data_IF_480066415837
#
_entry.id   IF_480066415837
#
_cell.length_a   1.000
_cell.length_b   1.000
_cell.length_c   1.000
_cell.angle_alpha   90.00
_cell.angle_beta   90.00
_cell.angle_gamma   90.00
#
_symmetry.space_group_name_H-M   'P 1'
#
loop_
_entity.id
_entity.type
_entity.pdbx_description
1 polymer ?
#
# COMPACT_ATOMS: atom_id res chain seq x y z
N UNK A 1 16.46 -23.24 -17.17
CA UNK A 1 17.19 -22.25 -17.75
C UNK A 1 17.37 -21.39 -17.04
N UNK A 2 18.77 -20.70 -16.97
CA UNK A 2 19.37 -19.86 -15.59
C UNK A 2 18.87 -18.90 -16.84
N UNK A 3 17.64 -17.78 -16.09
CA UNK A 3 17.61 -16.07 -16.53
C UNK A 3 18.73 -15.37 -16.27
N UNK A 4 19.17 -14.72 -17.39
CA UNK A 4 20.00 -13.94 -17.75
C UNK A 4 19.38 -12.86 -17.36
N UNK A 5 19.64 -12.28 -15.69
CA UNK A 5 19.07 -10.63 -15.67
C UNK A 5 19.93 -9.36 -16.03
N UNK A 6 18.98 -9.18 -17.45
CA UNK A 6 19.63 -8.06 -18.11
C UNK A 6 19.21 -6.60 -17.41
N UNK A 7 19.74 -5.58 -17.06
CA UNK A 7 19.87 -4.89 -16.81
C UNK A 7 19.42 -3.50 -17.80
N UNK A 8 18.81 -2.79 -17.81
CA UNK A 8 18.12 -2.16 -18.61
C UNK A 8 18.32 -0.63 -18.19
N UNK A 9 18.94 0.08 -18.81
CA UNK A 9 19.24 1.65 -18.60
C UNK A 9 19.44 2.94 -19.72
N UNK A 10 18.93 4.09 -19.49
CA UNK A 10 18.57 5.03 -20.67
C UNK A 10 17.84 5.55 -21.30
N UNK A 11 17.14 6.44 -21.65
CA UNK A 11 15.64 6.77 -22.11
C UNK A 11 14.86 5.99 -23.17
N UNK A 12 16.03 5.44 -24.26
CA UNK A 12 15.41 4.77 -25.15
C UNK A 12 15.50 3.63 -25.15
N UNK A 13 16.13 3.14 -24.12
CA UNK A 13 15.97 1.70 -23.79
C UNK A 13 14.34 1.15 -22.89
N UNK A 14 14.48 2.36 -21.94
CA UNK A 14 13.11 2.34 -20.81
C UNK A 14 11.89 2.50 -21.90
N UNK A 15 12.05 3.05 -22.86
CA UNK A 15 10.88 3.65 -23.91
C UNK A 15 10.34 2.37 -24.74
N UNK A 16 11.63 1.94 -25.14
CA UNK A 16 11.45 0.37 -26.13
C UNK A 16 10.74 -0.91 -25.02
N UNK A 17 10.96 -0.90 -23.69
CA UNK A 17 10.10 -1.66 -22.88
C UNK A 17 8.75 -1.35 -22.48
N UNK A 18 8.92 0.17 -22.04
CA UNK A 18 7.27 0.74 -21.86
C UNK A 18 6.48 0.74 -22.90
N UNK A 19 6.58 0.58 -24.34
CA UNK A 19 6.11 0.68 -25.53
C UNK A 19 5.47 -0.69 -26.18
N UNK A 20 6.84 -1.78 -25.42
CA UNK A 20 6.66 -3.02 -25.34
C UNK A 20 5.99 -4.11 -24.86
N UNK A 21 5.30 -3.16 -24.11
CA UNK A 21 4.17 -4.11 -22.75
C UNK A 21 3.53 -5.09 -23.51
N UNK A 22 3.81 -6.73 -22.87
CA UNK A 22 2.64 -7.53 -23.85
C UNK A 22 2.95 -8.00 -24.95
N UNK A 23 3.99 -7.26 -26.35
CA UNK A 23 4.16 -7.67 -27.15
C UNK A 23 6.20 -8.24 -27.33
N UNK A 24 6.85 -7.35 -26.21
CA UNK A 24 8.18 -7.52 -26.06
C UNK A 24 8.99 -8.20 -24.75
N UNK A 25 7.84 -7.94 -23.35
CA UNK A 25 8.04 -7.72 -22.15
C UNK A 25 6.88 -7.94 -20.90
N UNK A 26 6.92 -8.89 -20.21
CA UNK A 26 5.43 -9.16 -19.61
C UNK A 26 6.18 -8.23 -18.30
N UNK A 27 4.91 -7.87 -17.37
CA UNK A 27 5.31 -7.55 -15.65
C UNK A 27 5.76 -9.27 -15.07
N UNK A 28 6.76 -9.25 -14.75
CA UNK A 28 7.15 -10.38 -13.56
C UNK A 28 7.58 -9.84 -12.60
N UNK A 29 7.25 -10.53 -10.99
CA UNK A 29 7.51 -10.38 -9.60
C UNK A 29 7.93 -11.75 -9.83
N UNK A 30 9.40 -11.67 -8.68
CA UNK A 30 10.41 -13.03 -7.45
C UNK A 30 8.52 -13.83 -7.41
N UNK A 31 9.09 -15.11 -7.21
CA UNK A 31 8.11 -16.19 -6.08
C UNK A 31 7.85 -15.76 -5.24
N UNK A 32 8.43 -15.58 -4.15
CA UNK A 32 8.14 -14.73 -2.93
C UNK A 32 7.07 -13.87 -2.89
N UNK A 33 7.83 -12.09 -3.42
CA UNK A 33 6.37 -11.38 -4.17
C UNK A 33 5.23 -11.99 -4.49
N UNK A 34 4.82 -12.95 -5.61
CA UNK A 34 3.85 -13.10 -6.12
C UNK A 34 3.20 -14.03 -5.17
N UNK A 35 3.77 -15.03 -4.27
CA UNK A 35 3.04 -16.12 -3.56
C UNK A 35 2.60 -15.07 -2.21
N UNK A 36 2.91 -13.99 -1.21
CA UNK A 36 2.50 -13.24 -0.49
C UNK A 36 1.49 -11.94 -0.95
N UNK A 37 1.78 -11.27 -2.02
CA UNK A 37 0.20 -10.65 -2.51
C UNK A 37 -0.96 -11.66 -3.00
N UNK A 38 -0.41 -12.78 -3.48
CA UNK A 38 -1.49 -13.94 -3.98
C UNK A 38 -2.22 -13.83 -5.33
N UNK A 39 -3.09 -14.25 -5.89
CA UNK A 39 -2.74 -14.75 -7.24
C UNK A 39 -4.13 -13.85 -7.75
N UNK A 40 -5.14 -13.45 -6.88
CA UNK A 40 -5.98 -12.24 -7.28
C UNK A 40 -5.29 -10.98 -7.43
N UNK A 41 -4.38 -10.95 -6.67
CA UNK A 41 -3.53 -9.29 -7.30
C UNK A 41 -3.37 -8.69 -8.54
N UNK A 42 -3.76 -7.40 -8.34
CA UNK A 42 -3.35 -6.71 -9.66
C UNK A 42 -2.31 -6.80 -9.71
N UNK A 43 -1.03 -6.76 -9.23
CA UNK A 43 0.05 -6.55 -9.18
C UNK A 43 0.15 -7.89 -10.11
N UNK A 44 0.05 -9.14 -9.54
CA UNK A 44 0.46 -10.43 -10.03
C UNK A 44 -0.16 -11.25 -11.62
N UNK A 45 -1.16 -10.24 -12.14
CA UNK A 45 -2.29 -10.49 -13.21
C UNK A 45 -1.57 -9.49 -14.09
N UNK A 46 -1.50 -10.39 -15.78
CA UNK A 46 -1.64 -9.50 -16.79
C UNK A 46 -3.08 -9.71 -17.77
N UNK A 47 -2.69 -8.70 -19.06
CA UNK A 47 -3.84 -8.80 -20.31
C UNK A 47 -5.13 -8.13 -19.64
N UNK A 48 -6.16 -9.50 -20.00
CA UNK A 48 -7.27 -8.96 -19.89
C UNK A 48 -7.79 -9.27 -18.27
N UNK A 49 -7.26 -9.73 -17.62
CA UNK A 49 -7.26 -10.36 -15.88
C UNK A 49 -6.93 -9.01 -15.46
N UNK A 50 -5.93 -8.32 -15.44
CA UNK A 50 -5.24 -7.04 -14.99
C UNK A 50 -6.09 -5.99 -14.99
N UNK A 51 -6.51 -5.76 -16.54
CA UNK A 51 -7.73 -4.73 -17.25
C UNK A 51 -9.22 -4.51 -16.38
N UNK A 52 -9.16 -5.99 -16.42
CA UNK A 52 -10.46 -6.19 -15.22
C UNK A 52 -10.68 -5.77 -13.64
N UNK A 53 -9.71 -6.02 -12.99
CA UNK A 53 -9.49 -6.01 -11.34
C UNK A 53 -9.03 -4.25 -11.69
N UNK A 54 -7.58 -3.32 -12.59
CA UNK A 54 -7.46 -2.51 -12.75
C UNK A 54 -8.73 -0.81 -12.85
N UNK A 55 -9.93 -1.55 -13.89
CA UNK A 55 -10.75 -1.36 -14.22
C UNK A 55 -12.11 -1.28 -12.84
N UNK A 56 -12.16 -2.00 -12.09
CA UNK A 56 -12.89 -2.26 -10.58
C UNK A 56 -12.07 -1.43 -9.69
N UNK A 57 -10.85 -1.24 -9.06
CA UNK A 57 -10.18 0.09 -8.58
C UNK A 57 -10.06 1.14 -8.60
N UNK A 58 -10.22 1.52 -10.15
CA UNK A 58 -9.38 2.84 -10.43
C UNK A 58 -10.57 3.89 -9.74
N UNK A 59 -11.86 3.51 -9.59
CA UNK A 59 -12.20 5.17 -9.20
C UNK A 59 -12.51 5.05 -8.27
N UNK A 60 -11.38 4.23 -6.76
CA UNK A 60 -11.28 4.61 -5.61
C UNK A 60 -9.71 5.53 -5.65
N UNK A 61 -9.33 6.15 -6.93
CA UNK A 61 -8.09 6.63 -7.03
C UNK A 61 -8.35 7.78 -7.83
N UNK A 62 -9.58 8.09 -8.58
CA UNK A 62 -9.87 9.26 -8.76
C UNK A 62 -9.43 10.97 -7.83
N UNK A 63 -9.30 11.90 -8.71
CA UNK A 63 -9.09 13.19 -8.14
C UNK A 63 -10.30 13.33 -7.30
N UNK A 64 -11.60 13.44 -7.38
CA UNK A 64 -12.67 13.27 -6.36
C UNK A 64 -12.84 12.05 -5.39
N UNK A 65 -12.17 10.73 -5.51
CA UNK A 65 -12.43 9.87 -4.35
C UNK A 65 -11.06 10.40 -3.75
N UNK A 66 -9.96 10.77 -3.80
CA UNK A 66 -8.77 11.22 -3.13
C UNK A 66 -8.96 12.67 -2.60
N UNK A 67 -9.79 13.50 -2.59
CA UNK A 67 -10.44 14.48 -1.91
C UNK A 67 -11.16 14.34 -0.85
N UNK A 68 -11.67 12.97 -0.91
CA UNK A 68 -12.91 12.66 -0.09
C UNK A 68 -11.75 11.89 1.21
N UNK A 69 -10.59 11.57 1.26
CA UNK A 69 -9.41 10.79 2.19
C UNK A 69 -9.14 12.14 2.69
N UNK A 70 -8.96 13.12 1.99
CA UNK A 70 -8.17 14.04 2.76
C UNK A 70 -8.33 14.84 4.36
N UNK A 71 -9.97 14.67 4.75
CA UNK A 71 -10.16 15.28 5.86
C UNK A 71 -9.52 13.93 7.02
N UNK A 72 -9.26 12.81 6.50
CA UNK A 72 -9.15 11.44 7.77
C UNK A 72 -7.00 11.48 7.31
N UNK A 73 -6.79 11.81 6.28
CA UNK A 73 -5.22 11.95 6.29
C UNK A 73 -4.88 12.61 7.04
N UNK A 74 -5.18 14.10 7.02
CA UNK A 74 -5.78 15.78 7.88
C UNK A 74 -5.01 15.28 9.18
N UNK A 75 -6.31 14.13 9.65
CA UNK A 75 -6.19 14.22 10.55
C UNK A 75 -5.66 13.42 10.86
N UNK A 76 -4.90 12.33 10.23
CA UNK A 76 -3.88 11.39 11.38
C UNK A 76 -2.87 11.81 11.22
N UNK A 77 -1.90 12.67 9.90
CA UNK A 77 -1.31 13.59 10.34
C UNK A 77 -0.67 14.75 11.06
N UNK A 78 -1.94 14.89 11.25
CA UNK A 78 -1.93 16.14 12.69
C UNK A 78 -1.48 15.85 13.91
N UNK A 79 -2.49 14.61 14.39
CA UNK A 79 -2.22 13.35 15.46
C UNK A 79 -0.85 13.07 15.69
N UNK A 80 -0.14 12.66 14.34
CA UNK A 80 1.13 12.07 14.47
C UNK A 80 2.29 12.95 14.98
N UNK A 81 1.82 14.51 13.92
CA UNK A 81 2.65 15.43 14.25
C UNK A 81 2.82 16.47 16.10
N UNK A 82 1.52 16.28 16.26
CA UNK A 82 1.38 16.42 17.88
C UNK A 82 2.28 15.83 18.67
N UNK A 83 1.94 14.42 18.26
CA UNK A 83 3.01 14.02 19.34
C UNK A 83 4.27 13.91 19.35
N UNK A 84 4.71 13.76 18.27
CA UNK A 84 6.02 14.10 17.67
C UNK A 84 6.25 14.91 18.00
N UNK A 85 5.76 16.30 18.37
CA UNK A 85 6.66 17.33 19.08
C UNK A 85 6.47 16.76 20.77
N UNK A 86 5.33 16.54 21.38
CA UNK A 86 5.17 16.29 22.52
C UNK A 86 5.97 15.21 23.29
N UNK A 87 7.55 14.98 22.04
CA UNK A 87 8.21 13.74 22.82
C UNK A 87 9.66 14.31 23.71
N UNK A 88 9.57 15.73 23.42
CA UNK A 88 10.59 16.64 24.05
C UNK A 88 12.03 15.99 23.59
N UNK A 89 12.39 15.50 22.62
CA UNK A 89 13.82 14.63 21.96
C UNK A 89 13.51 14.76 20.89
N UNK A 90 15.05 14.28 20.41
CA UNK A 90 14.98 13.43 18.81
C UNK A 90 14.18 12.36 18.64
N UNK A 91 13.70 12.16 17.75
CA UNK A 91 13.21 11.02 17.13
C UNK A 91 13.70 10.54 15.44
N UNK A 92 13.38 9.25 15.50
CA UNK A 92 13.97 8.57 14.35
C UNK A 92 12.52 8.65 13.20
N UNK A 93 12.95 9.57 12.22
CA UNK A 93 12.34 10.29 11.06
C UNK A 93 12.10 9.72 10.19
N UNK A 94 12.66 8.55 9.82
CA UNK A 94 12.18 6.93 9.25
C UNK A 94 11.32 6.44 9.90
N UNK A 95 11.35 5.97 11.30
CA UNK A 95 10.11 5.25 12.14
C UNK A 95 8.88 5.64 12.08
N UNK A 96 9.18 6.91 12.30
CA UNK A 96 7.78 7.69 12.86
C UNK A 96 7.02 7.86 11.40
N UNK A 97 7.53 8.44 10.22
CA UNK A 97 6.98 8.42 8.96
C UNK A 97 6.67 7.24 8.63
N UNK A 98 7.36 5.85 8.62
CA UNK A 98 6.73 4.67 7.87
C UNK A 98 5.48 4.18 9.09
N UNK A 99 5.06 4.33 10.43
CA UNK A 99 4.35 4.08 10.66
C UNK A 99 3.27 5.08 10.33
N UNK A 100 3.32 6.15 10.55
CA UNK A 100 2.42 7.27 9.67
C UNK A 100 1.86 7.13 8.16
N UNK A 101 2.66 6.44 7.77
CA UNK A 101 2.30 6.08 6.20
C UNK A 101 0.89 4.86 6.32
N UNK A 102 1.48 4.02 7.26
CA UNK A 102 0.70 2.82 7.20
C UNK A 102 -0.28 3.07 7.60
N UNK A 103 -0.58 3.70 8.76
CA UNK A 103 -1.68 4.59 9.45
C UNK A 103 -2.32 5.07 8.72
N UNK A 104 -1.94 5.57 7.65
CA UNK A 104 -2.60 6.56 6.35
C UNK A 104 -3.30 4.84 5.69
N UNK A 105 -2.35 4.68 5.17
CA UNK A 105 -2.83 3.42 4.38
C UNK A 105 -4.33 2.54 4.46
N UNK A 106 -4.30 1.79 6.22
CA UNK A 106 -5.21 1.65 6.82
C UNK A 106 -6.14 2.39 6.62
N UNK A 107 -6.07 3.57 6.86
CA UNK A 107 -7.07 4.16 7.35
C UNK A 107 -8.31 4.45 5.86
N UNK A 108 -7.17 4.94 5.04
CA UNK A 108 -7.95 5.25 3.37
C UNK A 108 -8.18 4.14 2.82
N UNK A 109 -8.36 3.11 3.08
CA UNK A 109 -8.11 1.79 3.00
C UNK A 109 -9.63 0.98 3.44
N UNK A 110 -9.80 1.43 4.26
CA UNK A 110 -10.80 0.34 5.69
C UNK A 110 -11.61 1.46 6.24
N UNK A 111 -10.97 2.85 6.52
CA UNK A 111 -11.99 3.81 7.41
C UNK A 111 -11.59 3.91 8.88
N UNK A 112 -12.54 3.49 9.41
CA UNK A 112 -12.24 3.43 11.15
C UNK A 112 -12.73 1.94 11.49
N UNK A 113 -13.03 0.95 10.84
CA UNK A 113 -13.28 -0.33 10.49
C UNK A 113 -12.09 -1.77 10.85
N UNK A 114 -12.56 -2.70 12.01
CA UNK A 114 -11.74 -3.50 12.25
C UNK A 114 -10.73 -3.34 12.77
N UNK A 115 -10.38 -4.33 13.76
CA UNK A 115 -9.38 -4.14 14.85
C UNK A 115 -8.00 -3.51 14.73
N UNK A 116 -7.55 -3.74 12.86
CA UNK A 116 -6.33 -3.55 12.60
C UNK A 116 -6.46 -1.63 12.43
N UNK A 117 -7.14 -1.04 12.97
CA UNK A 117 -8.14 0.92 12.83
C UNK A 117 -7.67 1.10 13.60
N UNK A 118 -7.86 0.16 14.86
CA UNK A 118 -8.03 0.94 16.41
C UNK A 118 -6.41 1.11 17.09
N UNK A 119 -6.50 1.95 17.90
CA UNK A 119 -5.41 2.57 17.97
C UNK A 119 -4.72 1.27 19.50
N UNK A 120 -5.26 0.47 19.79
CA UNK A 120 -4.80 -0.69 20.56
C UNK A 120 -4.16 -1.61 19.98
N UNK A 121 -5.14 -2.02 18.74
CA UNK A 121 -4.40 -2.93 17.60
C UNK A 121 -3.20 -2.54 16.28
N UNK A 122 -2.76 -1.23 16.21
CA UNK A 122 -2.55 -0.98 15.17
C UNK A 122 -1.01 -1.38 15.45
N UNK A 123 0.02 -1.17 17.02
CA UNK A 123 1.01 -1.91 16.98
C UNK A 123 1.33 -3.09 16.85
N UNK A 124 0.37 -4.02 17.40
CA UNK A 124 -0.25 -5.43 16.56
C UNK A 124 0.34 -5.74 14.81
N UNK A 125 -0.54 -4.61 14.06
CA UNK A 125 -0.57 -4.66 12.66
C UNK A 125 1.15 -4.17 12.61
N UNK A 126 1.13 -3.44 12.79
CA UNK A 126 2.83 -2.74 12.19
C UNK A 126 3.94 -3.74 12.10
N UNK A 127 3.60 -4.82 13.17
CA UNK A 127 4.83 -5.88 13.69
C UNK A 127 4.23 -7.18 12.22
N UNK A 128 3.26 -7.23 12.24
CA UNK A 128 2.67 -8.05 10.72
C UNK A 128 3.26 -7.34 9.55
N UNK A 129 2.69 -6.37 9.33
CA UNK A 129 3.27 -5.84 8.30
C UNK A 129 4.72 -5.99 8.07
N UNK A 130 5.51 -5.46 9.06
CA UNK A 130 7.37 -5.61 8.82
C UNK A 130 7.48 -6.80 8.49
N UNK A 131 6.82 -7.96 9.65
CA UNK A 131 7.39 -9.18 9.15
C UNK A 131 6.94 -9.69 7.70
N UNK A 132 5.66 -9.37 7.60
CA UNK A 132 5.16 -9.75 5.86
C UNK A 132 5.82 -9.22 4.61
N UNK A 133 6.14 -7.91 5.05
CA UNK A 133 7.30 -6.71 3.95
C UNK A 133 8.88 -7.62 4.38
N UNK A 134 8.70 -7.83 5.15
CA UNK A 134 10.18 -8.70 5.44
C UNK A 134 10.30 -9.85 4.60
N UNK A 135 9.48 -10.83 4.05
CA UNK A 135 9.31 -11.65 3.41
C UNK A 135 9.66 -11.81 1.76
N UNK A 136 8.83 -10.11 0.97
CA UNK A 136 8.82 -10.11 -0.30
C UNK A 136 9.84 -10.47 -1.09
N UNK A 137 11.15 -10.07 -0.51
CA UNK A 137 12.32 -10.57 -1.45
C UNK A 137 13.23 -11.14 -0.68
N UNK A 138 12.47 -12.12 0.02
CA UNK A 138 13.42 -13.64 0.52
C UNK A 138 13.29 -15.01 -0.38
N UNK A 139 14.01 -15.20 -0.03
CA UNK A 139 13.92 -17.03 -0.22
C UNK A 139 12.85 -17.54 -0.30
N UNK A 140 12.13 -18.15 -1.36
CA UNK A 140 10.59 -18.88 -1.42
C UNK A 140 10.53 -20.16 -0.65
N UNK A 141 11.33 -20.35 0.86
CA UNK A 141 11.09 -21.69 1.73
C UNK A 141 10.21 -21.15 2.84
N UNK A 142 9.23 -22.15 2.94
CA UNK A 142 8.02 -21.66 3.96
C UNK A 142 8.29 -22.55 5.28
N UNK A 143 9.57 -22.23 6.01
CA UNK A 143 9.79 -22.81 7.53
C UNK A 143 9.67 -21.34 8.46
N UNK A 144 9.63 -22.17 9.53
CA UNK A 144 8.54 -20.75 10.55
C UNK A 144 9.81 -20.24 11.36
N UNK A 145 11.26 -20.44 11.04
CA UNK A 145 12.33 -19.45 11.38
C UNK A 145 12.96 -18.85 10.36
N UNK A 146 12.49 -18.71 8.75
CA UNK A 146 12.65 -18.45 7.57
C UNK A 146 12.43 -17.17 7.80
N UNK A 147 12.52 -16.03 7.16
CA UNK A 147 11.84 -14.83 6.46
C UNK A 147 10.83 -14.95 5.82
N UNK A 148 10.33 -16.11 4.74
CA UNK A 148 9.42 -16.04 3.76
C UNK A 148 8.49 -16.73 4.96
N UNK A 149 8.71 -17.77 5.58
CA UNK A 149 7.74 -19.00 6.55
C UNK A 149 7.27 -17.79 7.72
N UNK A 150 8.17 -16.70 8.07
CA UNK A 150 7.25 -15.57 8.84
C UNK A 150 6.63 -14.69 8.14
N UNK A 151 7.11 -14.19 7.01
CA UNK A 151 5.67 -13.86 6.82
C UNK A 151 4.63 -14.33 5.77
N UNK A 152 4.45 -15.42 5.60
CA UNK A 152 3.58 -16.24 5.03
C UNK A 152 2.32 -16.70 6.53
N UNK A 153 3.09 -16.38 7.65
CA UNK A 153 2.46 -16.79 8.96
C UNK A 153 1.51 -15.09 9.33
N UNK A 154 2.47 -13.89 9.06
CA UNK A 154 2.17 -12.94 9.22
C UNK A 154 0.89 -12.47 7.94
N UNK A 155 1.02 -12.79 6.88
CA UNK A 155 0.19 -12.48 5.35
C UNK A 155 -1.24 -13.81 5.93
N UNK A 156 -0.95 -14.49 6.60
CA UNK A 156 -2.49 -15.22 7.05
C UNK A 156 -3.23 -14.17 8.15
N UNK A 157 -2.09 -13.86 9.23
CA UNK A 157 -2.78 -12.99 10.04
C UNK A 157 -3.74 -11.32 9.63
N UNK A 158 -2.98 -11.06 8.92
CA UNK A 158 -3.07 -9.80 8.04
C UNK A 158 -4.65 -10.10 7.25
N UNK A 159 -4.90 -11.26 6.57
CA UNK A 159 -5.90 -11.41 5.83
C UNK A 159 -6.91 -11.73 6.57
N UNK A 160 -6.99 -12.27 8.14
CA UNK A 160 -7.99 -12.30 9.02
C UNK A 160 -8.50 -10.85 9.30
N UNK A 161 -7.75 -9.59 9.46
CA UNK A 161 -7.90 -8.40 9.57
C UNK A 161 -8.92 -7.99 8.57
N UNK A 162 -8.05 -8.41 7.58
CA UNK A 162 -9.03 -8.21 6.09
C UNK A 162 -10.40 -8.16 6.19
N UNK A 163 -10.45 -9.44 6.36
CA UNK A 163 -11.55 -10.47 6.31
C UNK A 163 -13.18 -9.61 7.17
N UNK A 164 -12.36 -9.14 8.19
CA UNK A 164 -12.97 -8.66 9.91
C UNK A 164 -13.39 -7.35 9.18
N UNK A 165 -12.38 -6.11 8.34
CA UNK A 165 -12.60 -5.18 7.82
C UNK A 165 -13.51 -5.13 6.55
N UNK A 166 -13.91 -6.02 5.82
CA UNK A 166 -14.74 -6.26 4.45
C UNK A 166 -15.80 -6.52 5.14
N UNK A 167 -16.20 -7.82 6.21
CA UNK A 167 -17.59 -7.85 6.76
C UNK A 167 -17.81 -6.71 7.47
N UNK A 168 -17.44 -5.94 8.19
CA UNK A 168 -17.99 -4.76 8.41
C UNK A 168 -18.36 -3.65 7.65
N UNK A 169 -17.75 -3.50 6.51
CA UNK A 169 -18.08 -2.77 5.16
C UNK A 169 -19.09 -3.03 4.28
N UNK A 170 -19.56 -4.41 4.78
CA UNK A 170 -20.99 -4.94 4.80
C UNK A 170 -22.18 -4.51 5.34
N UNK A 171 -22.00 -3.65 6.40
CA UNK A 171 -23.19 -2.98 7.31
C UNK A 171 -23.25 -1.77 6.87
N UNK A 172 -24.74 -1.52 7.01
CA UNK A 172 -25.14 -0.53 6.66
C UNK A 172 -24.48 1.11 6.72
N UNK A 173 -23.40 1.66 7.94
CA UNK A 173 -22.75 2.54 7.81
C UNK A 173 -21.67 2.57 6.64
N UNK A 174 -21.80 3.80 6.02
CA UNK A 174 -21.19 4.24 4.99
C UNK A 174 -19.68 5.06 4.97
N UNK A 175 -18.82 4.96 4.59
CA UNK A 175 -17.58 5.62 4.78
C UNK A 175 -16.23 6.15 3.91
N UNK A 176 -16.79 6.08 2.51
CA UNK A 176 -15.63 6.58 1.54
C UNK A 176 -14.56 6.04 1.60
N UNK A 177 -14.09 4.97 1.97
CA UNK A 177 -13.27 4.19 1.77
C UNK A 177 -12.56 3.58 0.69
N UNK A 178 -11.82 2.62 0.00
CA UNK A 178 -11.16 2.07 -1.12
C UNK A 178 -11.98 0.59 -0.50
N UNK A 179 -12.18 0.39 0.14
CA UNK A 179 -12.72 -0.93 0.29
C UNK A 179 -14.23 -0.93 0.17
N UNK A 180 -14.92 -0.10 0.56
CA UNK A 180 -16.36 0.45 -0.35
C UNK A 180 -16.28 0.87 -1.92
N UNK A 181 -15.39 1.09 -2.52
CA UNK A 181 -15.38 1.35 -3.59
C UNK A 181 -15.39 0.31 -4.08
N UNK A 182 -14.27 -0.88 -3.50
CA UNK A 182 -14.20 -2.22 -4.23
C UNK A 182 -15.41 -2.69 -4.12
N UNK A 183 -16.05 -3.12 -2.82
CA UNK A 183 -17.10 -3.72 -2.65
C UNK A 183 -18.16 -3.73 -3.61
N UNK A 184 -18.44 -2.33 -3.81
CA UNK A 184 -19.67 -1.47 -5.22
C UNK A 184 -19.19 -1.90 -6.48
N UNK A 185 -17.84 -2.38 -6.86
CA UNK A 185 -17.18 -2.40 -8.42
C UNK A 185 -17.81 -3.69 -8.86
N UNK A 186 -17.93 -3.68 -10.19
CA UNK A 186 -18.49 -4.73 -11.04
C UNK A 186 -17.84 -4.73 -12.15
N UNK A 187 -17.86 -6.13 -12.79
CA UNK A 187 -16.98 -6.67 -14.25
C UNK A 187 -18.04 -6.22 -15.10
N UNK A 188 -17.64 -6.47 -16.52
CA UNK A 188 -18.56 -6.22 -17.81
C UNK A 188 -19.89 -6.58 -18.04
N UNK A 189 -19.51 -8.47 -16.93
CA UNK A 189 -20.66 -9.04 -17.08
C UNK A 189 -21.81 -8.72 -15.57
N UNK A 190 -21.21 -7.75 -15.11
CA UNK A 190 -21.79 -7.03 -13.79
C UNK A 190 -21.51 -7.83 -12.33
N UNK A 191 -20.38 -8.95 -12.77
CA UNK A 191 -19.88 -10.15 -11.24
C UNK A 191 -18.89 -8.68 -10.29
N UNK A 192 -19.12 -9.28 -9.39
CA UNK A 192 -18.73 -9.03 -8.30
C UNK A 192 -17.32 -9.11 -7.97
N UNK A 193 -16.02 -8.95 -7.61
CA UNK A 193 -14.76 -9.17 -7.20
C UNK A 193 -15.14 -10.33 -6.34
N UNK A 194 -14.60 -11.11 -6.67
CA UNK A 194 -14.32 -12.36 -5.46
C UNK A 194 -13.51 -12.12 -3.90
N UNK A 195 -13.94 -12.84 -3.01
CA UNK A 195 -13.37 -12.61 -1.50
C UNK A 195 -11.92 -12.89 -1.69
N UNK A 196 -11.38 -13.33 -2.68
CA UNK A 196 -9.81 -13.56 -2.74
C UNK A 196 -9.75 -12.36 -3.49
N UNK A 197 -9.85 -11.88 -4.40
CA UNK A 197 -9.72 -10.62 -5.18
C UNK A 197 -9.22 -9.50 -4.37
N UNK A 198 -10.52 -9.59 -3.56
CA UNK A 198 -10.45 -8.40 -2.22
C UNK A 198 -9.01 -8.34 -1.56
N UNK A 199 -9.39 -9.64 -0.89
CA UNK A 199 -8.32 -9.53 -0.01
C UNK A 199 -6.34 -9.15 -0.63
N UNK A 200 -6.36 -9.63 -1.81
CA UNK A 200 -5.39 -10.42 -2.30
C UNK A 200 -4.65 -8.40 -2.85
N UNK A 201 -6.31 -7.85 -3.21
CA UNK A 201 -6.02 -6.48 -3.83
C UNK A 201 -5.33 -5.20 -2.44
N UNK A 202 -6.09 -5.87 -1.05
CA UNK A 202 -5.71 -4.82 0.00
C UNK A 202 -4.36 -5.03 0.55
N UNK A 203 -3.63 -6.49 0.02
CA UNK A 203 -2.28 -6.81 0.71
C UNK A 203 -1.27 -5.74 -0.94
N UNK A 204 -2.44 -5.63 -1.81
CA UNK A 204 -1.21 -5.27 -2.74
C UNK A 204 -1.41 -3.93 -2.82
N UNK A 205 -2.53 -2.99 -2.53
CA UNK A 205 -2.59 -1.37 -1.88
C UNK A 205 -1.93 -1.38 -0.68
N UNK A 206 -1.71 -2.12 0.14
CA UNK A 206 -0.71 -1.62 1.18
C UNK A 206 0.46 -1.99 1.08
N UNK A 207 1.17 -2.46 0.31
CA UNK A 207 2.51 -2.86 -0.15
C UNK A 207 3.03 -1.43 -0.76
N UNK A 208 2.12 -1.42 -2.22
CA UNK A 208 2.08 0.11 -2.84
C UNK A 208 1.95 1.38 -2.04
N UNK A 209 1.29 1.10 -1.04
CA UNK A 209 0.86 2.42 -0.74
C UNK A 209 1.75 2.98 0.68
N UNK A 210 2.17 2.12 1.35
CA UNK A 210 2.87 2.11 2.30
C UNK A 210 4.21 2.54 2.40
N UNK A 211 5.29 1.90 1.72
CA UNK A 211 6.54 1.87 1.83
C UNK A 211 7.67 2.71 0.86
N UNK A 212 6.44 3.05 -0.11
CA UNK A 212 7.10 4.03 -1.47
C UNK A 212 6.73 5.25 -0.78
N UNK A 213 5.64 6.09 -0.31
CA UNK A 213 5.07 7.22 0.69
C UNK A 213 5.73 7.41 1.81
N UNK A 214 6.33 6.33 2.27
CA UNK A 214 7.22 6.40 3.54
C UNK A 214 8.78 7.11 2.92
N UNK A 215 8.71 6.12 2.14
CA UNK A 215 10.59 6.44 1.15
C UNK A 215 10.83 8.06 0.92
N UNK A 216 9.21 8.53 -0.04
CA UNK A 216 9.13 9.46 -0.61
C UNK A 216 8.83 10.52 0.53
N UNK A 217 8.71 10.91 1.88
CA UNK A 217 8.27 11.56 2.89
C UNK A 217 9.56 12.01 3.51
N UNK A 218 10.41 10.52 4.09
CA UNK A 218 11.54 10.72 4.43
C UNK A 218 12.25 11.42 3.22
N UNK A 219 12.75 11.31 1.79
CA UNK A 219 13.32 11.61 1.17
C UNK A 219 12.80 13.14 1.42
N UNK A 220 12.11 13.93 1.53
CA UNK A 220 11.59 15.02 1.41
C UNK A 220 11.75 16.12 2.82
N UNK A 221 11.95 15.57 3.73
CA UNK A 221 12.35 16.12 4.76
C UNK A 221 13.85 15.98 5.22
N UNK A 222 14.56 15.24 4.48
CA UNK A 222 16.08 15.29 4.08
C UNK A 222 16.69 15.95 3.34
N UNK A 223 15.55 16.33 2.08
CA UNK A 223 15.64 17.59 1.41
C UNK A 223 15.86 18.88 2.06
N UNK A 224 14.50 19.16 2.85
CA UNK A 224 14.23 20.13 3.59
C UNK A 224 15.35 20.30 4.49
N UNK A 225 16.06 19.57 5.21
CA UNK A 225 17.01 19.28 6.06
C UNK A 225 18.39 20.04 5.56
N UNK A 226 18.99 19.31 4.29
CA UNK A 226 20.13 19.47 3.48
C UNK A 226 19.70 21.71 2.82
N UNK A 227 18.32 21.82 2.80
CA UNK A 227 18.16 23.12 1.98
C UNK A 227 17.07 23.91 3.21
N UNK A 228 17.78 24.46 4.55
CA UNK A 228 16.57 25.05 5.39
C UNK A 228 16.40 26.46 5.12
N UNK A 229 17.22 27.39 4.08
CA UNK A 229 16.78 28.24 3.69
C UNK A 229 15.48 28.54 2.80
N UNK A 230 14.91 27.40 2.45
CA UNK A 230 13.87 27.25 1.38
C UNK A 230 12.51 26.96 1.96
N UNK A 231 12.64 26.33 3.38
CA UNK A 231 11.45 26.04 4.05
C UNK A 231 10.72 27.06 4.51
N UNK A 232 10.92 28.76 4.65
CA UNK A 232 9.84 30.14 4.70
C UNK A 232 9.24 30.02 3.24
N UNK A 233 9.95 29.51 1.94
CA UNK A 233 9.27 29.41 0.49
C UNK A 233 7.97 28.57 0.95
N UNK A 234 8.04 27.19 1.15
CA UNK A 234 7.58 25.66 1.00
C UNK A 234 6.22 26.87 2.14
N UNK A 235 6.63 27.27 3.49
CA UNK A 235 5.79 27.93 4.29
C UNK A 235 4.69 28.89 3.52
N UNK A 236 5.52 30.12 2.92
CA UNK A 236 4.53 30.96 2.04
C UNK A 236 3.33 30.06 0.88
N UNK A 237 4.09 29.05 0.37
CA UNK A 237 3.10 28.21 -0.80
C UNK A 237 1.96 27.80 0.26
N UNK A 238 2.10 26.91 0.75
CA UNK A 238 0.97 26.86 2.09
C UNK A 238 0.00 27.53 2.88
N UNK A 239 0.17 29.12 2.62
CA UNK A 239 -0.68 30.01 3.03
C UNK A 239 -1.87 30.48 1.91
N UNK A 240 -1.46 29.87 0.76
CA UNK A 240 -2.17 30.68 -0.25
C UNK A 240 -3.32 30.01 -0.86
#
# INVERSE_FOLDING_TARGET
MLALDTRLAGASNIRKVLIGENSLVESLWPPAIKSLLGPGSLSNNGGAIHARLRKMMQPAFTPHAVHRYLPRITATTTAALSSWAASGGPISAYEVVNSLALKIAIRVIAGSRGHWTSEEGFGEVEHLVHDWLGGLFAWPVDLPWTRFGKACRARRQLNELVGEALAASRSDTKEDTVLEVMLAARDEAAAPPTQQELLDNVMTLLFAGHDTSATSMVCILEEMRKHPHRIPELQQEQAR
#
